data_IF_458202708822
#
_entry.id   IF_458202708822
#
_cell.length_a   1.000
_cell.length_b   1.000
_cell.length_c   1.000
_cell.angle_alpha   90.00
_cell.angle_beta   90.00
_cell.angle_gamma   90.00
#
_symmetry.space_group_name_H-M   'P 1'
#
loop_
_entity.id
_entity.type
_entity.pdbx_description
1 polymer ?
#
# COMPACT_ATOMS: atom_id res chain seq x y z
N UNK A 1 11.11 2.75 7.24
CA UNK A 1 11.14 3.80 5.95
C UNK A 1 9.42 3.43 5.16
N UNK A 2 9.78 4.56 4.22
CA UNK A 2 8.24 4.55 3.37
C UNK A 2 8.14 4.01 1.68
N UNK A 3 7.46 3.80 1.26
CA UNK A 3 7.59 2.96 -0.17
C UNK A 3 6.30 3.85 -0.74
N UNK A 4 6.32 4.04 -2.39
CA UNK A 4 4.88 4.23 -2.86
C UNK A 4 4.31 2.95 -3.28
N UNK A 5 3.34 2.92 -3.07
CA UNK A 5 2.44 1.97 -3.86
C UNK A 5 1.87 2.76 -5.13
N UNK A 6 2.53 1.70 -5.83
CA UNK A 6 1.53 2.19 -7.66
C UNK A 6 1.77 0.81 -8.42
N UNK A 7 0.62 0.88 -8.63
CA UNK A 7 -0.33 -0.32 -10.27
C UNK A 7 -0.78 -1.48 -8.85
N UNK A 8 -1.09 -1.21 -8.00
CA UNK A 8 -1.34 -2.13 -7.15
C UNK A 8 0.03 -2.97 -6.14
N UNK A 9 1.28 -2.34 -6.57
CA UNK A 9 2.05 -2.89 -6.17
C UNK A 9 3.12 -2.20 -5.39
N UNK A 10 3.43 -2.98 -4.05
CA UNK A 10 4.47 -2.52 -3.00
C UNK A 10 5.66 -2.13 -3.84
N UNK A 11 5.95 -0.63 -3.66
CA UNK A 11 7.52 -0.49 -4.47
C UNK A 11 9.17 -0.68 -3.65
N UNK A 12 8.77 -1.28 -2.20
CA UNK A 12 9.73 -2.05 -1.69
C UNK A 12 9.70 -3.40 -1.84
N UNK A 13 8.95 -4.21 -1.56
CA UNK A 13 9.35 -5.62 -1.57
C UNK A 13 8.87 -6.10 -3.32
N UNK A 14 8.64 -5.27 -4.08
CA UNK A 14 8.00 -5.71 -5.11
C UNK A 14 7.02 -6.57 -5.37
N UNK A 15 6.04 -7.17 -4.35
CA UNK A 15 4.68 -7.86 -4.36
C UNK A 15 3.92 -7.39 -4.87
N UNK A 16 3.15 -8.10 -5.55
CA UNK A 16 1.59 -7.15 -5.64
C UNK A 16 1.07 -7.48 -4.60
N UNK A 17 -0.21 -6.89 -4.02
CA UNK A 17 -1.47 -6.73 -3.39
C UNK A 17 -2.14 -7.36 -3.89
N UNK A 18 -3.23 -8.38 -2.55
CA UNK A 18 -4.27 -8.94 -3.12
C UNK A 18 -5.66 -7.82 -3.27
N UNK A 19 -6.63 -8.33 -4.30
CA UNK A 19 -7.63 -6.98 -4.70
C UNK A 19 -8.25 -6.98 -3.55
N UNK A 20 -8.78 -7.94 -2.61
CA UNK A 20 -9.50 -7.49 -1.29
C UNK A 20 -8.65 -6.24 -0.68
N UNK A 21 -7.40 -6.62 -0.34
CA UNK A 21 -6.18 -5.20 0.50
C UNK A 21 -6.26 -4.11 -0.64
N UNK A 22 -6.10 -4.06 -2.20
CA UNK A 22 -6.32 -2.72 -1.96
C UNK A 22 -7.87 -2.30 -2.22
N UNK A 23 -8.92 -3.11 -2.56
CA UNK A 23 -10.18 -2.06 -1.61
C UNK A 23 -9.98 -1.89 -0.48
N UNK A 24 -9.50 -2.57 0.07
CA UNK A 24 -9.09 -2.04 1.80
C UNK A 24 -8.62 -0.75 2.10
N UNK A 25 -7.43 -0.58 1.47
CA UNK A 25 -6.69 0.51 1.48
C UNK A 25 -7.26 1.55 0.77
N UNK A 26 -8.01 1.55 -0.44
CA UNK A 26 -8.58 2.45 -1.28
C UNK A 26 -9.92 3.29 -0.79
N UNK A 27 -10.40 2.55 0.45
CA UNK A 27 -11.68 2.77 1.54
C UNK A 27 -11.37 4.03 2.38
N UNK A 28 -9.42 3.89 2.77
CA UNK A 28 -9.41 4.67 4.09
C UNK A 28 -9.21 5.56 3.83
N UNK A 29 -9.49 6.53 4.47
CA UNK A 29 -8.94 7.85 4.89
C UNK A 29 -7.57 8.15 4.14
N UNK A 30 -7.30 9.98 3.44
CA UNK A 30 -5.92 9.97 2.82
C UNK A 30 -4.91 9.82 4.11
N UNK A 31 -5.29 10.50 4.79
CA UNK A 31 -4.27 10.83 6.31
C UNK A 31 -4.37 9.09 6.66
N UNK A 32 -4.62 8.09 6.50
CA UNK A 32 -4.59 6.78 7.40
C UNK A 32 -3.24 6.05 6.70
N UNK A 33 -2.61 5.76 7.71
CA UNK A 33 -1.48 5.11 7.95
C UNK A 33 -1.77 3.56 7.54
N UNK A 34 -0.97 3.12 5.88
CA UNK A 34 -0.98 2.06 5.33
C UNK A 34 0.34 1.57 5.57
N UNK A 35 0.40 -0.18 5.83
CA UNK A 35 1.63 -0.64 5.86
C UNK A 35 1.76 -2.03 5.17
N UNK A 36 2.34 -2.02 4.24
CA UNK A 36 2.60 -3.47 3.41
C UNK A 36 3.35 -4.23 4.42
N UNK A 37 1.71 -5.58 4.15
CA UNK A 37 1.64 -6.82 5.31
C UNK A 37 3.11 -7.65 5.00
N UNK A 38 3.74 -7.59 3.76
CA UNK A 38 4.90 -8.51 3.15
C UNK A 38 6.17 -7.92 4.33
N UNK A 39 6.58 -6.58 4.01
CA UNK A 39 7.45 -5.76 4.43
C UNK A 39 7.67 -4.82 5.60
N UNK A 40 6.10 -4.28 6.17
CA UNK A 40 5.71 -3.38 7.02
C UNK A 40 6.25 -2.06 6.66
N UNK A 41 6.82 -1.50 5.37
CA UNK A 41 7.45 -0.45 5.02
C UNK A 41 5.52 0.46 5.18
N UNK A 42 5.74 1.87 5.02
CA UNK A 42 4.74 2.55 5.31
C UNK A 42 4.30 2.63 3.80
N UNK A 43 3.08 2.29 3.28
CA UNK A 43 2.71 2.58 1.76
C UNK A 43 2.42 4.11 1.58
N UNK A 44 3.05 4.48 0.78
CA UNK A 44 2.45 6.09 -0.04
C UNK A 44 1.81 6.28 -1.23
N UNK A 45 0.10 6.04 -0.56
CA UNK A 45 -0.60 6.47 -1.94
C UNK A 45 -0.57 7.48 -2.82
N UNK A 46 -0.49 7.79 -3.89
CA UNK A 46 -0.51 8.67 -4.83
C UNK A 46 -1.48 8.81 -5.97
N UNK A 47 -3.17 9.08 -5.17
CA UNK A 47 -3.99 9.35 -5.44
C UNK A 47 -3.66 10.55 -6.61
#
# INVERSE_FOLDING_TARGET
AAVRLADGKCQGCHLTMSAAELTRINSLAIDELVRCEECRRILIRIT
#
